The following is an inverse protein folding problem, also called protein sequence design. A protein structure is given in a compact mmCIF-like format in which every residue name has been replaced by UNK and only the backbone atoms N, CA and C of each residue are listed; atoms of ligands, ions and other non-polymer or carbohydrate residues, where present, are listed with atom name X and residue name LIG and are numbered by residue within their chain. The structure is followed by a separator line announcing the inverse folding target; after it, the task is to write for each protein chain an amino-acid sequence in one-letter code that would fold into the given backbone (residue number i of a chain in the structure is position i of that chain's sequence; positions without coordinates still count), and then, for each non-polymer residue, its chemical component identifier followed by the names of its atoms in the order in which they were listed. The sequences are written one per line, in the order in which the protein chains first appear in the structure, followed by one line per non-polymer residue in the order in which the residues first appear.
data_IF_671286918619
#
_entry.id   IF_671286918619
#
_cell.length_a   1.000
_cell.length_b   1.000
_cell.length_c   1.000
_cell.angle_alpha   90.00
_cell.angle_beta   90.00
_cell.angle_gamma   90.00
#
_symmetry.space_group_name_H-M   'P 1'
#
loop_
_entity.id
_entity.type
_entity.pdbx_description
1 polymer ?
#
# COMPACT_ATOMS: atom_id res chain seq x y z
N UNK A 1 3.13 10.24 -11.81
CA UNK A 1 3.22 8.95 -12.31
C UNK A 1 3.96 8.66 -13.31
N UNK A 2 4.63 7.54 -14.14
CA UNK A 2 5.25 7.33 -15.75
C UNK A 2 4.23 7.07 -16.27
N UNK A 3 4.02 6.98 -17.67
CA UNK A 3 3.28 7.19 -18.39
C UNK A 3 3.79 5.68 -19.36
N UNK A 4 2.76 5.17 -20.17
CA UNK A 4 3.31 3.72 -20.80
C UNK A 4 2.69 3.81 -22.19
N UNK A 5 2.96 3.21 -22.78
CA UNK A 5 2.34 3.32 -24.72
C UNK A 5 1.80 1.67 -25.20
N UNK A 6 0.96 1.73 -25.75
CA UNK A 6 0.55 0.67 -26.10
C UNK A 6 1.46 -0.30 -27.21
N UNK A 7 2.63 -0.09 -27.58
CA UNK A 7 3.45 -0.86 -28.19
C UNK A 7 4.62 -0.78 -26.70
N UNK A 8 5.32 -0.75 -25.45
CA UNK A 8 5.85 -0.54 -25.36
C UNK A 8 5.49 -2.53 -24.22
N UNK A 9 6.98 -2.70 -23.42
CA UNK A 9 6.64 -4.45 -22.97
C UNK A 9 6.37 -4.19 -21.48
N UNK A 10 4.67 -5.02 -21.26
CA UNK A 10 3.93 -5.00 -20.38
C UNK A 10 4.44 -5.50 -19.08
N UNK A 11 5.15 -6.55 -19.35
CA UNK A 11 6.02 -7.18 -18.37
C UNK A 11 7.33 -6.28 -17.82
N UNK A 12 8.33 -5.47 -18.20
CA UNK A 12 9.34 -4.45 -18.46
C UNK A 12 8.18 -3.35 -17.42
N UNK A 13 7.43 -2.83 -18.01
CA UNK A 13 6.25 -1.58 -17.34
C UNK A 13 5.53 -1.71 -16.17
N UNK A 14 5.49 -3.41 -15.41
CA UNK A 14 4.91 -3.69 -14.45
C UNK A 14 6.10 -4.20 -13.35
N UNK A 15 7.73 -4.11 -13.90
CA UNK A 15 8.63 -4.55 -13.14
C UNK A 15 9.10 -3.67 -11.86
N UNK A 16 8.10 -2.45 -11.39
CA UNK A 16 8.81 -1.65 -10.90
C UNK A 16 9.18 -1.57 -9.49
N UNK A 17 9.08 -2.50 -8.60
CA UNK A 17 9.04 -3.07 -7.76
C UNK A 17 10.79 -3.15 -7.33
N UNK A 18 11.34 -2.26 -6.46
CA UNK A 18 12.51 -3.05 -6.20
C UNK A 18 12.91 -3.48 -4.49
N UNK A 19 13.62 -4.07 -4.10
CA UNK A 19 14.04 -4.78 -2.88
C UNK A 19 15.53 -4.04 -2.26
N UNK A 20 15.57 -4.41 -0.90
CA UNK A 20 16.38 -4.16 -0.36
C UNK A 20 17.19 -4.93 0.06
N UNK A 21 18.71 -4.97 0.29
CA UNK A 21 19.62 -5.59 1.24
C UNK A 21 20.89 -5.21 2.40
N UNK A 22 21.57 -5.69 2.69
CA UNK A 22 21.94 -5.41 3.96
C UNK A 22 22.73 -3.79 3.67
N UNK A 23 22.92 -3.65 2.41
CA UNK A 23 23.92 -2.38 1.85
C UNK A 23 22.69 -1.20 1.18
N UNK A 24 21.72 -1.17 1.60
CA UNK A 24 20.81 -0.61 1.28
C UNK A 24 19.86 -1.49 0.12
N UNK A 25 19.29 -0.20 -0.89
CA UNK A 25 18.20 -0.43 -2.07
C UNK A 25 19.22 -1.13 -3.41
N UNK A 26 18.75 -2.48 -3.84
CA UNK A 26 19.32 -3.24 -4.73
C UNK A 26 18.71 -3.77 -5.86
N UNK A 27 19.04 -2.65 -7.31
CA UNK A 27 17.99 -3.03 -8.11
C UNK A 27 17.66 -4.22 -8.72
N UNK A 28 18.80 -5.01 -8.45
CA UNK A 28 18.84 -6.44 -8.79
C UNK A 28 18.15 -7.52 -8.11
N UNK A 29 17.61 -7.05 -7.37
CA UNK A 29 16.99 -8.14 -6.03
C UNK A 29 15.40 -8.41 -6.78
N UNK A 30 15.01 -9.60 -7.23
CA UNK A 30 13.39 -9.44 -7.22
C UNK A 30 12.52 -10.18 -6.33
N UNK A 31 12.96 -10.30 -5.35
CA UNK A 31 12.16 -10.53 -4.21
C UNK A 31 12.76 -9.89 -2.68
N UNK A 32 12.09 -9.74 -1.49
CA UNK A 32 12.72 -9.25 -0.48
C UNK A 32 13.93 -10.43 0.12
N UNK A 33 14.86 -9.52 0.68
CA UNK A 33 15.99 -10.56 1.29
C UNK A 33 16.12 -9.68 2.68
N UNK A 34 16.25 -10.94 3.79
CA UNK A 34 15.30 -11.21 4.86
C UNK A 34 17.17 -9.90 5.67
N UNK A 35 18.24 -10.17 4.98
CA UNK A 35 19.39 -9.05 5.49
C UNK A 35 19.35 -8.02 5.43
N UNK A 36 18.40 -7.42 4.28
CA UNK A 36 17.27 -5.58 4.58
C UNK A 36 17.08 -5.41 6.75
N UNK A 37 17.05 -6.28 6.74
CA UNK A 37 16.98 -6.41 8.46
C UNK A 37 18.33 -5.41 9.14
N UNK A 38 19.23 -5.80 8.66
CA UNK A 38 20.35 -5.16 8.60
C UNK A 38 20.68 -3.90 8.67
N UNK A 39 20.12 -3.49 7.50
CA UNK A 39 20.23 -2.27 7.12
C UNK A 39 19.35 -0.93 7.73
N UNK A 40 18.38 -1.68 8.11
CA UNK A 40 17.16 -1.19 8.16
C UNK A 40 17.13 -0.85 10.10
N UNK A 41 17.91 -1.97 10.79
CA UNK A 41 18.05 -1.63 12.33
C UNK A 41 19.53 -0.77 12.70
N UNK A 42 20.23 -0.45 11.30
CA UNK A 42 21.37 0.13 11.76
C UNK A 42 21.24 1.80 11.03
N UNK A 43 20.95 1.87 9.63
CA UNK A 43 20.44 2.86 8.94
C UNK A 43 19.03 3.99 8.69
N UNK A 44 18.46 3.25 8.87
CA UNK A 44 16.73 3.47 8.60
C UNK A 44 16.11 3.72 10.25
N UNK A 45 16.37 2.15 10.96
CA UNK A 45 15.48 2.23 11.74
C UNK A 45 15.18 3.23 12.91
N UNK A 46 14.39 4.73 13.14
CA UNK A 46 14.09 5.64 13.85
C UNK A 46 12.60 5.38 14.50
N UNK A 47 12.51 4.90 15.89
CA UNK A 47 11.99 4.49 16.80
C UNK A 47 12.19 5.29 17.71
N UNK A 48 11.59 6.29 18.08
CA UNK A 48 11.95 7.72 19.10
C UNK A 48 10.70 7.88 19.92
N UNK A 49 9.49 6.78 20.21
CA UNK A 49 8.43 7.26 20.99
C UNK A 49 7.71 8.22 21.93
N UNK A 50 9.06 7.53 23.37
CA UNK A 50 9.06 8.07 24.69
C UNK A 50 9.71 9.06 24.42
N UNK A 51 11.19 9.27 23.84
CA UNK A 51 12.10 10.36 23.32
C UNK A 51 11.17 11.99 22.88
N UNK A 52 10.52 11.52 21.99
CA UNK A 52 9.26 12.23 21.36
C UNK A 52 8.42 12.98 22.65
N UNK A 53 7.40 11.95 23.29
CA UNK A 53 6.78 11.92 24.13
C UNK A 53 7.36 12.97 25.10
N UNK A 54 8.54 12.97 25.87
CA UNK A 54 9.39 13.88 27.03
C UNK A 54 9.73 15.49 25.95
N UNK A 55 9.55 15.46 24.96
CA UNK A 55 9.17 17.06 24.79
C UNK A 55 8.23 17.97 24.42
N UNK A 56 6.99 16.95 24.53
CA UNK A 56 5.72 17.58 24.49
C UNK A 56 5.35 18.36 25.65
N UNK A 57 5.86 19.84 25.96
CA UNK A 57 5.00 20.49 27.44
C UNK A 57 3.79 20.32 27.49
N UNK A 58 3.12 19.48 26.93
CA UNK A 58 0.74 19.33 27.13
C UNK A 58 1.23 17.91 27.49
N UNK A 59 0.61 17.33 28.56
CA UNK A 59 0.81 15.27 28.98
C UNK A 59 -0.69 15.32 28.32
N UNK A 60 -1.97 15.72 27.58
CA UNK A 60 -2.62 14.82 27.23
C UNK A 60 -2.92 14.30 26.08
N UNK A 61 -2.16 13.17 26.22
CA UNK A 61 -2.02 12.14 25.43
C UNK A 61 -3.13 11.35 25.38
N UNK A 62 -3.62 11.36 24.01
CA UNK A 62 -4.53 10.22 23.44
C UNK A 62 -4.18 8.87 22.75
N UNK A 63 -4.61 7.62 23.50
CA UNK A 63 -3.76 6.54 23.20
C UNK A 63 -5.05 5.75 21.91
N UNK A 64 -4.76 5.51 21.01
CA UNK A 64 -5.54 4.85 20.00
C UNK A 64 -4.50 3.49 19.59
N UNK A 65 -5.45 2.29 20.09
CA UNK A 65 -4.48 0.96 19.86
C UNK A 65 -5.48 0.95 18.18
N UNK A 66 -4.01 0.02 17.68
CA UNK A 66 -3.96 -0.23 16.13
C UNK A 66 -5.21 -1.30 16.25
N UNK A 67 -5.83 -1.69 17.33
CA UNK A 67 -7.04 -2.40 17.25
C UNK A 67 -8.14 -1.64 16.77
N UNK A 68 -8.46 -0.81 17.22
CA UNK A 68 -8.91 0.52 16.71
C UNK A 68 -9.27 1.28 15.56
N UNK A 69 -8.10 1.31 15.12
CA UNK A 69 -7.86 1.54 13.41
C UNK A 69 -7.71 0.14 12.51
N UNK A 70 -8.42 -0.48 13.15
CA UNK A 70 -8.78 -2.23 12.03
C UNK A 70 -9.47 -1.67 11.04
N UNK A 71 -9.84 -2.67 10.13
CA UNK A 71 -10.43 -2.16 8.83
C UNK A 71 -12.48 -2.41 9.07
N UNK A 72 -13.17 -2.98 9.98
CA UNK A 72 -13.87 -2.60 10.51
C UNK A 72 -14.41 -1.54 11.70
N UNK A 73 -12.98 -1.19 12.04
CA UNK A 73 -13.19 -0.22 13.36
C UNK A 73 -12.72 1.49 12.58
N UNK A 74 -11.96 1.49 12.06
CA UNK A 74 -11.28 2.81 11.66
C UNK A 74 -12.48 3.79 11.58
N UNK A 75 -13.47 3.77 10.86
CA UNK A 75 -14.28 4.92 10.46
C UNK A 75 -15.03 5.01 11.69
N UNK A 76 -15.72 4.31 12.29
CA UNK A 76 -16.57 4.98 13.70
C UNK A 76 -15.23 5.16 14.73
N UNK A 77 -13.84 4.51 14.96
CA UNK A 77 -12.98 5.38 15.71
C UNK A 77 -12.68 6.91 15.29
N UNK A 78 -12.83 7.03 13.99
CA UNK A 78 -11.97 8.00 13.01
C UNK A 78 -13.39 9.20 13.31
N UNK A 79 -14.27 9.28 13.96
CA UNK A 79 -15.54 10.24 14.11
C UNK A 79 -15.54 10.09 15.29
N UNK A 80 -15.19 9.61 16.09
CA UNK A 80 -15.28 9.68 17.94
C UNK A 80 -14.05 10.52 17.90
N UNK A 81 -12.44 10.49 17.50
CA UNK A 81 -11.73 11.33 17.53
C UNK A 81 -12.25 12.97 16.80
N UNK A 82 -13.05 12.94 15.48
CA UNK A 82 -13.03 13.88 15.14
C UNK A 82 -14.00 15.19 16.43
N UNK A 83 -14.62 14.14 16.98
CA UNK A 83 -15.79 14.87 18.20
C UNK A 83 -14.48 15.46 19.37
N UNK A 84 -13.89 14.33 19.74
CA UNK A 84 -13.07 14.40 21.00
C UNK A 84 -11.81 15.55 20.36
N UNK A 85 -11.01 15.57 19.86
CA UNK A 85 -10.47 16.44 18.92
C UNK A 85 -11.04 17.77 17.96
N UNK A 86 -12.39 17.94 18.21
CA UNK A 86 -12.50 19.15 17.59
C UNK A 86 -12.28 19.25 15.99
N UNK A 87 -11.97 18.64 15.47
CA UNK A 87 -11.86 18.49 13.94
C UNK A 87 -13.07 18.00 13.06
N UNK A 88 -13.06 17.90 11.47
CA UNK A 88 -14.54 18.02 10.74
C UNK A 88 -14.46 16.12 10.84
N UNK A 89 -15.71 16.16 10.89
CA UNK A 89 -16.27 14.38 11.00
C UNK A 89 -15.94 13.74 9.36
N UNK A 90 -15.27 12.89 8.50
CA UNK A 90 -15.34 12.54 7.74
C UNK A 90 -16.41 12.46 7.51
N UNK A 91 -16.97 12.27 5.47
CA UNK A 91 -18.12 12.02 5.34
C UNK A 91 -18.76 10.64 5.19
N UNK A 92 -19.46 10.38 5.35
CA UNK A 92 -20.41 8.83 5.46
C UNK A 92 -19.77 8.15 4.13
N UNK A 93 -19.91 8.99 3.17
CA UNK A 93 -19.73 8.27 1.62
C UNK A 93 -18.36 7.62 1.79
N UNK A 94 -17.45 8.56 2.32
CA UNK A 94 -15.71 8.16 2.53
C UNK A 94 -15.84 6.83 3.36
N UNK A 95 -16.35 5.92 3.88
CA UNK A 95 -16.86 5.08 5.05
C UNK A 95 -15.81 3.70 4.67
N UNK A 96 -16.00 3.50 2.95
CA UNK A 96 -15.03 2.34 2.06
C UNK A 96 -13.60 2.76 2.27
N UNK A 97 -13.24 3.97 2.19
CA UNK A 97 -11.35 4.32 2.12
C UNK A 97 -11.00 3.67 3.50
N UNK A 98 -11.97 3.87 4.43
CA UNK A 98 -11.62 3.22 5.74
C UNK A 98 -11.29 1.77 5.87
N UNK A 99 -11.96 1.33 5.26
CA UNK A 99 -12.55 -0.22 4.95
C UNK A 99 -11.22 -1.14 3.96
N UNK A 100 -10.60 -0.06 3.80
CA UNK A 100 -9.53 -0.65 2.37
C UNK A 100 -7.84 -0.87 3.06
N UNK A 101 -7.41 -2.16 2.60
CA UNK A 101 -6.13 -2.24 2.72
C UNK A 101 -4.99 -1.93 1.59
N UNK A 102 -4.67 -0.29 2.06
CA UNK A 102 -4.14 0.33 0.83
C UNK A 102 -2.83 -0.30 0.37
N UNK A 103 -2.26 -0.68 1.44
CA UNK A 103 -0.29 -1.69 1.21
C UNK A 103 -1.20 -2.98 0.76
N UNK A 104 -1.86 -3.43 -0.29
CA UNK A 104 -2.32 -4.57 -0.66
C UNK A 104 -1.27 -4.96 -1.94
N UNK A 105 -1.25 -6.51 -2.56
CA UNK A 105 -1.13 -6.68 -3.62
C UNK A 105 -0.32 -6.04 -5.39
N UNK A 106 -1.29 -4.64 -4.74
CA UNK A 106 -1.77 -3.80 -6.45
C UNK A 106 -1.18 -2.90 -5.80
N UNK A 107 -0.41 -2.29 -5.23
CA UNK A 107 0.12 -1.10 -4.38
C UNK A 107 0.63 -0.33 -5.15
N UNK A 108 1.64 -1.28 -5.31
CA UNK A 108 3.18 -1.11 -5.95
C UNK A 108 3.43 -1.05 -8.04
N UNK A 109 1.82 -1.90 -8.21
CA UNK A 109 1.84 -2.03 -9.78
C UNK A 109 0.63 -1.00 -10.35
N UNK A 110 -0.08 -0.53 -9.78
CA UNK A 110 -1.10 0.25 -9.67
C UNK A 110 -0.78 2.01 -8.80
N UNK A 111 -1.22 3.04 -9.36
CA UNK A 111 -1.96 2.91 -10.76
C UNK A 111 -0.80 2.87 -12.22
N UNK A 112 -1.92 2.61 -13.32
CA UNK A 112 -0.66 2.49 -14.56
C UNK A 112 -1.83 3.59 -15.61
N UNK A 113 -0.68 4.16 -16.19
CA UNK A 113 -0.97 5.28 -16.97
C UNK A 113 -0.76 4.70 -18.22
N UNK A 114 -1.90 4.77 -19.36
CA UNK A 114 -1.62 3.56 -20.64
C UNK A 114 -1.85 5.17 -21.52
N UNK A 115 -1.14 5.59 -22.59
CA UNK A 115 -1.19 6.42 -23.30
C UNK A 115 -1.62 5.41 -25.01
N UNK A 116 -2.60 6.17 -25.49
CA UNK A 116 -3.07 5.15 -26.80
C UNK A 116 -3.40 6.20 -27.76
N UNK A 117 -3.10 6.36 -29.01
CA UNK A 117 -2.93 7.10 -30.46
C UNK A 117 -2.79 8.61 -29.77
N UNK A 118 -1.57 8.46 -29.44
CA UNK A 118 -0.42 9.50 -28.71
C UNK A 118 -0.77 10.42 -27.61
N UNK A 119 -2.14 10.66 -27.87
CA UNK A 119 -2.43 11.52 -26.30
C UNK A 119 -3.88 11.24 -25.58
N UNK A 120 -4.25 10.09 -25.95
CA UNK A 120 -5.15 9.54 -24.64
C UNK A 120 -4.96 8.68 -24.15
N UNK A 121 -5.09 8.89 -23.02
CA UNK A 121 -4.67 8.88 -21.66
C UNK A 121 -5.89 7.53 -21.00
N UNK A 122 -5.63 7.04 -20.83
CA UNK A 122 -6.26 5.48 -19.63
C UNK A 122 -5.19 4.90 -18.58
N UNK A 123 -6.64 5.00 -17.47
CA UNK A 123 -6.13 5.09 -16.84
C UNK A 123 -6.53 3.51 -15.78
N UNK A 124 -5.49 2.46 -15.54
CA UNK A 124 -6.04 1.04 -14.36
C UNK A 124 -5.54 1.84 -12.69
N UNK A 125 -6.57 1.37 -11.96
CA UNK A 125 -6.69 1.81 -10.88
C UNK A 125 -7.64 0.45 -10.09
N UNK A 126 -7.04 0.21 -8.33
CA UNK A 126 -8.02 -0.36 -7.59
C UNK A 126 -9.44 0.15 -7.68
N UNK A 127 -10.55 -0.60 -7.62
CA UNK A 127 -11.70 -0.43 -7.85
C UNK A 127 -12.47 0.46 -7.45
N UNK A 128 -11.66 0.96 -6.04
CA UNK A 128 -12.61 2.22 -5.53
C UNK A 128 -11.45 3.66 -6.11
N UNK A 129 -10.52 3.33 -6.78
CA UNK A 129 -9.50 4.53 -7.06
C UNK A 129 -9.04 5.41 -5.59
N UNK A 130 -8.71 4.29 -5.13
CA UNK A 130 -7.75 5.22 -3.75
C UNK A 130 -6.28 5.57 -3.97
N UNK A 131 -5.70 4.55 -5.06
CA UNK A 131 -4.61 4.78 -5.43
C UNK A 131 -4.38 6.05 -6.54
N UNK A 132 -5.37 6.78 -7.01
CA UNK A 132 -5.37 8.19 -7.35
C UNK A 132 -5.54 9.24 -6.51
N UNK A 133 -5.70 8.78 -4.93
CA UNK A 133 -6.71 10.39 -4.16
C UNK A 133 -5.27 11.03 -4.11
N UNK A 134 -3.93 11.01 -4.31
CA UNK A 134 -3.55 11.68 -4.32
C UNK A 134 -2.55 12.40 -6.14
N UNK A 135 -2.82 12.03 -7.02
CA UNK A 135 -2.51 12.19 -7.87
C UNK A 135 -3.25 13.56 -8.50
N UNK A 136 -2.66 14.60 -8.90
CA UNK A 136 -3.28 15.97 -9.45
C UNK A 136 -3.92 16.01 -10.24
N UNK A 137 -3.21 15.45 -11.45
CA UNK A 137 -4.24 14.94 -12.90
C UNK A 137 -5.62 14.60 -12.71
N UNK A 138 -5.39 13.00 -11.82
CA UNK A 138 -6.57 12.37 -11.53
C UNK A 138 -7.87 13.58 -10.59
N UNK A 139 -7.43 13.83 -10.16
CA UNK A 139 -8.49 15.37 -9.49
C UNK A 139 -8.73 15.92 -10.23
N UNK A 140 -8.63 16.85 -10.97
CA UNK A 140 -8.85 17.98 -12.28
C UNK A 140 -9.95 16.99 -13.14
N UNK A 141 -9.36 15.53 -13.48
CA UNK A 141 -10.78 14.85 -14.74
C UNK A 141 -11.56 14.46 -13.79
N UNK A 142 -11.07 13.54 -12.79
CA UNK A 142 -12.39 12.15 -11.98
C UNK A 142 -13.27 12.19 -12.29
N UNK A 143 -14.44 13.40 -12.94
CA UNK A 143 -16.05 13.72 -12.64
C UNK A 143 -15.98 13.47 -13.73
N UNK A 144 -15.16 12.96 -15.08
CA UNK A 144 -15.50 13.27 -16.12
C UNK A 144 -14.95 11.58 -16.76
N UNK A 145 -14.21 10.47 -15.67
CA UNK A 145 -13.71 9.03 -16.14
C UNK A 145 -14.85 8.70 -16.00
N UNK A 146 -14.72 7.89 -16.89
CA UNK A 146 -15.90 6.53 -16.86
C UNK A 146 -14.61 5.01 -16.81
N UNK A 147 -15.24 3.68 -15.61
CA UNK A 147 -15.06 2.53 -16.03
C UNK A 147 -15.50 1.80 -17.51
N UNK A 148 -14.41 1.47 -18.44
CA UNK A 148 -14.73 0.79 -19.09
C UNK A 148 -14.02 -0.56 -19.52
N UNK A 149 -13.64 -0.92 -17.92
CA UNK A 149 -13.36 -2.66 -17.67
C UNK A 149 -14.66 -3.85 -18.93
N UNK A 150 -15.37 -3.57 -18.93
CA UNK A 150 -16.37 -4.82 -19.32
C UNK A 150 -16.13 -4.72 -20.66
N UNK A 151 -15.38 -3.14 -21.25
CA UNK A 151 -15.31 -3.27 -22.85
C UNK A 151 -14.17 -3.88 -23.23
N UNK A 152 -13.18 -3.99 -22.34
CA UNK A 152 -11.44 -4.53 -22.79
C UNK A 152 -11.33 -6.09 -21.77
N UNK A 153 -11.87 -6.07 -20.88
CA UNK A 153 -11.77 -7.42 -19.89
C UNK A 153 -12.61 -8.41 -20.18
N UNK A 154 -12.35 -9.40 -19.93
CA UNK A 154 -13.35 -10.94 -19.57
C UNK A 154 -13.89 -10.66 -18.06
N UNK A 155 -14.97 -10.51 -17.82
CA UNK A 155 -15.54 -10.61 -16.26
C UNK A 155 -14.96 -12.15 -15.26
N UNK A 156 -14.57 -12.91 -16.12
CA UNK A 156 -14.59 -14.13 -15.03
C UNK A 156 -12.64 -13.74 -14.94
N UNK A 157 -11.96 -12.72 -15.17
CA UNK A 157 -10.38 -12.84 -14.26
C UNK A 157 -10.40 -12.58 -13.08
N UNK A 158 -9.76 -12.64 -12.67
CA UNK A 158 -9.86 -12.64 -10.91
C UNK A 158 -9.68 -11.61 -10.02
N UNK A 159 -8.59 -10.94 -11.15
CA UNK A 159 -8.67 -9.20 -10.96
C UNK A 159 -9.87 -8.55 -11.11
N UNK A 160 -10.63 -8.50 -11.68
CA UNK A 160 -11.82 -8.03 -12.70
C UNK A 160 -12.77 -7.29 -11.57
N UNK A 161 -12.77 -7.60 -10.18
CA UNK A 161 -13.23 -6.76 -9.19
C UNK A 161 -12.63 -5.77 -8.35
N UNK A 162 -11.11 -6.35 -8.67
CA UNK A 162 -10.17 -5.39 -7.84
C UNK A 162 -9.57 -4.10 -8.64
N UNK A 163 -9.94 -3.76 -10.10
CA UNK A 163 -9.66 -3.05 -10.87
C UNK A 163 -10.47 -2.15 -11.28
N UNK A 164 -10.45 -0.92 -11.83
CA UNK A 164 -10.94 -0.04 -12.41
C UNK A 164 -9.96 0.47 -14.14
N UNK A 165 -10.88 0.30 -15.09
CA UNK A 165 -10.04 1.17 -16.24
C UNK A 165 -10.83 2.28 -16.51
N UNK A 166 -10.01 3.14 -16.71
CA UNK A 166 -10.77 4.73 -16.77
C UNK A 166 -10.38 5.24 -17.87
N UNK A 167 -11.00 5.99 -18.41
CA UNK A 167 -11.13 6.96 -19.49
C UNK A 167 -12.06 8.17 -19.42
N UNK A 168 -11.61 9.47 -19.76
CA UNK A 168 -11.89 10.56 -19.77
C UNK A 168 -13.27 10.22 -21.43
N UNK A 169 -14.52 10.23 -20.96
CA UNK A 169 -15.99 10.53 -21.35
C UNK A 169 -15.51 11.04 -22.91
N UNK A 170 -15.17 11.92 -23.20
CA UNK A 170 -14.68 12.55 -24.40
C UNK A 170 -13.93 11.85 -24.92
N UNK A 171 -12.84 11.43 -24.73
CA UNK A 171 -11.97 10.01 -25.52
C UNK A 171 -12.29 9.14 -26.16
N UNK A 172 -13.47 8.56 -25.06
CA UNK A 172 -14.36 7.22 -25.31
C UNK A 172 -14.91 7.61 -26.51
N UNK A 173 -15.77 8.43 -26.00
CA UNK A 173 -16.56 8.86 -27.40
C UNK A 173 -15.85 8.99 -28.61
N UNK A 174 -14.65 9.30 -28.67
CA UNK A 174 -13.86 9.12 -30.35
C UNK A 174 -13.45 7.67 -30.62
N UNK A 175 -12.99 6.83 -29.43
CA UNK A 175 -12.39 5.61 -29.71
C UNK A 175 -13.41 4.48 -30.05
N UNK A 176 -14.84 4.57 -28.95
CA UNK A 176 -15.62 3.31 -28.83
C UNK A 176 -15.94 2.79 -30.20
N UNK A 177 -15.92 3.85 -31.25
CA UNK A 177 -16.83 3.18 -32.83
C UNK A 177 -15.35 2.71 -33.38
N UNK A 178 -14.22 2.48 -33.18
CA UNK A 178 -13.21 2.15 -34.44
C UNK A 178 -13.19 0.74 -33.68
N UNK A 179 -13.52 -0.25 -34.07
CA UNK A 179 -13.44 -1.60 -33.91
C UNK A 179 -11.91 -1.93 -34.04
N UNK A 180 -11.23 -1.78 -34.68
CA UNK A 180 -9.54 -2.07 -34.62
C UNK A 180 -9.10 -1.71 -33.59
N UNK A 181 -8.86 -0.36 -32.85
CA UNK A 181 -8.42 0.19 -32.04
C UNK A 181 -8.95 -0.81 -30.83
N UNK A 182 -10.45 -0.96 -30.64
CA UNK A 182 -10.99 -1.67 -29.61
C UNK A 182 -10.38 -2.91 -29.33
N UNK A 183 -10.50 -3.64 -30.65
CA UNK A 183 -9.80 -5.09 -30.55
C UNK A 183 -8.30 -5.00 -30.05
N UNK A 184 -7.31 -3.90 -30.55
CA UNK A 184 -5.77 -4.20 -29.89
C UNK A 184 -6.10 -4.07 -28.62
N UNK A 185 -7.14 -2.95 -27.83
CA UNK A 185 -6.97 -2.46 -26.55
C UNK A 185 -7.74 -3.89 -25.46
N UNK A 186 -8.58 -4.54 -26.50
CA UNK A 186 -9.06 -5.89 -26.05
C UNK A 186 -7.86 -7.07 -25.56
N UNK A 187 -7.00 -6.97 -26.72
CA UNK A 187 -5.61 -7.87 -26.85
C UNK A 187 -4.66 -7.52 -25.61
N UNK A 188 -4.28 -6.27 -25.83
CA UNK A 188 -3.52 -6.02 -25.01
C UNK A 188 -3.84 -5.95 -23.28
N UNK A 189 -5.36 -5.83 -23.11
CA UNK A 189 -5.97 -5.71 -21.91
C UNK A 189 -5.34 -7.21 -20.92
N UNK A 190 -6.09 -7.77 -22.23
CA UNK A 190 -6.24 -9.51 -22.05
C UNK A 190 -4.38 -10.07 -21.11
N UNK A 191 -3.37 -9.52 -21.72
CA UNK A 191 -2.36 -10.16 -21.96
C UNK A 191 -1.95 -9.20 -20.57
N UNK A 192 -2.07 -7.77 -20.02
CA UNK A 192 -1.44 -6.90 -18.87
C UNK A 192 -2.37 -7.51 -18.04
N UNK A 193 -3.94 -7.97 -18.02
CA UNK A 193 -4.35 -9.22 -16.51
C UNK A 193 -3.54 -10.49 -15.94
N UNK A 194 -3.16 -10.91 -17.20
CA UNK A 194 -2.51 -11.90 -17.15
C UNK A 194 -1.21 -11.50 -16.55
N UNK A 195 -0.17 -10.62 -16.32
CA UNK A 195 0.57 -10.19 -15.77
C UNK A 195 0.53 -9.63 -15.07
N UNK A 196 -0.28 -8.87 -14.77
CA UNK A 196 -0.73 -8.12 -13.16
C UNK A 196 -0.86 -8.85 -12.19
N UNK A 197 -1.81 -10.22 -12.80
CA UNK A 197 -2.04 -11.35 -11.52
C UNK A 197 -1.00 -11.77 -11.15
N UNK A 198 0.33 -12.14 -12.20
CA UNK A 198 1.30 -13.11 -12.04
C UNK A 198 2.13 -12.46 -10.86
N UNK A 199 2.46 -11.06 -11.61
CA UNK A 199 3.14 -9.66 -10.59
C UNK A 199 2.59 -9.60 -8.97
N UNK A 200 1.24 -9.64 -9.07
CA UNK A 200 0.25 -9.50 -7.78
C UNK A 200 0.67 -10.96 -6.62
N UNK A 201 0.51 -12.27 -7.59
CA UNK A 201 0.98 -13.39 -6.70
C UNK A 201 1.83 -13.44 -6.26
N UNK A 202 3.28 -13.19 -7.15
CA UNK A 202 4.51 -12.91 -6.82
C UNK A 202 5.18 -12.43 -5.56
N UNK A 203 4.24 -11.01 -5.22
CA UNK A 203 4.73 -10.15 -4.36
C UNK A 203 3.75 -11.08 -3.31
N UNK A 204 2.90 -11.69 -2.96
CA UNK A 204 1.75 -12.17 -1.86
C UNK A 204 2.94 -13.57 -1.54
N UNK A 205 3.17 -14.29 -2.60
CA UNK A 205 4.13 -15.20 -2.47
C UNK A 205 5.71 -14.88 -1.58
N UNK A 206 6.28 -13.93 -1.77
CA UNK A 206 7.05 -13.54 -1.67
C UNK A 206 7.33 -12.57 -0.34
N UNK A 207 6.50 -12.46 0.28
CA UNK A 207 5.84 -11.19 1.48
C UNK A 207 6.78 -11.93 2.33
N UNK A 208 7.38 -11.45 3.26
CA UNK A 208 8.03 -11.98 4.65
C UNK A 208 7.13 -11.82 5.88
N UNK A 209 7.20 -12.85 6.81
CA UNK A 209 6.35 -12.76 7.52
C UNK A 209 6.84 -12.71 8.69
N UNK A 210 5.92 -12.20 10.02
CA UNK A 210 6.74 -11.96 11.45
C UNK A 210 7.51 -12.79 12.15
N UNK A 211 6.88 -14.39 11.54
CA UNK A 211 8.21 -15.44 11.84
C UNK A 211 9.55 -15.22 11.28
N UNK A 212 9.27 -14.97 9.98
CA UNK A 212 10.56 -14.76 9.19
C UNK A 212 11.57 -13.66 9.95
N UNK A 213 11.16 -12.88 10.25
CA UNK A 213 11.83 -11.55 10.50
C UNK A 213 12.57 -12.21 12.24
N UNK A 214 11.31 -13.04 12.80
CA UNK A 214 11.83 -13.11 14.46
C UNK A 214 12.89 -14.36 14.45
N UNK A 215 13.20 -15.04 13.61
CA UNK A 215 13.87 -16.08 13.26
C UNK A 215 15.33 -15.77 12.87
N UNK A 216 15.34 -14.70 11.85
CA UNK A 216 16.00 -13.87 11.71
C UNK A 216 16.75 -13.11 12.75
N UNK A 217 16.10 -12.28 13.30
CA UNK A 217 16.74 -12.02 14.72
C UNK A 217 17.19 -12.81 15.70
N UNK A 218 16.90 -13.85 15.94
CA UNK A 218 17.37 -15.28 17.02
C UNK A 218 18.62 -15.22 16.26
N UNK A 219 18.92 -15.59 15.03
CA UNK A 219 20.14 -16.02 14.36
C UNK A 219 20.94 -14.87 14.62
N UNK A 220 20.65 -13.35 14.26
CA UNK A 220 21.34 -12.11 14.76
C UNK A 220 21.39 -11.85 15.86
N UNK A 221 21.87 -11.92 17.03
CA UNK A 221 21.40 -11.70 18.38
C UNK A 221 21.98 -10.18 18.61
N UNK A 222 22.84 -10.14 17.98
CA UNK A 222 22.99 -8.27 17.85
C UNK A 222 22.54 -7.83 17.84
N UNK A 223 21.47 -7.89 16.56
CA UNK A 223 20.56 -6.60 15.81
C UNK A 223 19.79 -6.94 16.50
N UNK A 224 18.82 -7.99 17.60
CA UNK A 224 18.01 -8.30 18.30
C UNK A 224 18.17 -7.69 20.18
N UNK A 225 19.17 -7.50 20.42
CA UNK A 225 19.85 -6.88 21.27
C UNK A 225 19.44 -5.60 21.28
N UNK A 226 19.70 -5.13 20.33
CA UNK A 226 20.09 -3.96 19.62
C UNK A 226 18.63 -2.66 19.44
N UNK A 227 17.49 -3.96 18.93
CA UNK A 227 16.53 -3.56 18.75
C UNK A 227 15.60 -3.85 20.23
N UNK A 228 16.09 -4.96 21.19
CA UNK A 228 15.13 -4.73 22.12
C UNK A 228 15.70 -3.59 23.12
N UNK A 229 16.62 -2.77 23.17
CA UNK A 229 17.57 -1.44 24.27
C UNK A 229 16.72 -0.44 24.05
N UNK A 230 16.14 -0.53 22.18
CA UNK A 230 15.48 0.44 21.96
C UNK A 230 14.24 -0.03 22.30
N UNK A 231 13.58 -0.27 22.09
CA UNK A 231 12.19 -0.67 22.67
C UNK A 231 11.60 -0.67 24.35
N UNK A 232 12.76 -1.48 25.17
CA UNK A 232 12.96 -1.02 26.54
C UNK A 232 12.44 0.73 26.71
N UNK A 233 13.87 1.54 26.13
CA UNK A 233 13.58 2.90 26.59
C UNK A 233 12.25 3.33 25.81
N UNK A 234 12.24 3.21 24.77
CA UNK A 234 11.35 3.96 24.34
C UNK A 234 9.79 3.73 24.54
N UNK A 235 9.42 2.41 25.07
CA UNK A 235 8.22 1.71 25.67
C UNK A 235 8.03 2.31 26.46
N UNK A 236 8.60 2.69 27.48
CA UNK A 236 8.45 2.55 28.61
C UNK A 236 6.97 3.92 28.81
N UNK A 237 6.55 4.44 28.76
CA UNK A 237 5.82 5.53 28.45
C UNK A 237 4.21 5.12 28.59
N UNK A 238 4.44 4.12 27.37
CA UNK A 238 2.99 3.56 27.55
C UNK A 238 3.10 2.18 27.88
N UNK A 239 3.83 1.70 28.55
CA UNK A 239 3.81 0.15 29.62
C UNK A 239 3.29 1.03 30.78
N UNK A 240 3.57 2.37 31.12
CA UNK A 240 2.93 2.85 32.43
C UNK A 240 1.66 3.15 32.18
N UNK A 241 1.10 3.77 31.21
CA UNK A 241 -0.07 4.12 31.04
C UNK A 241 -1.08 3.83 30.50
N UNK A 242 -0.89 2.77 29.12
CA UNK A 242 -1.74 1.72 28.50
C UNK A 242 -0.80 0.32 28.46
N UNK A 243 -1.13 -0.21 29.25
CA UNK A 243 -0.07 -1.57 29.43
C UNK A 243 -1.15 -2.60 28.77
N UNK A 244 -2.47 -2.15 28.88
CA UNK A 244 -3.69 -2.93 28.34
C UNK A 244 -3.17 -3.14 26.86
N UNK A 245 -2.55 -1.68 25.75
CA UNK A 245 -2.24 -2.03 24.87
C UNK A 245 -0.94 -2.55 24.15
N UNK A 246 0.17 -2.73 24.96
CA UNK A 246 1.35 -3.53 25.15
C UNK A 246 1.10 -4.90 25.15
N UNK A 247 0.23 -5.51 26.02
CA UNK A 247 -0.44 -7.13 26.55
C UNK A 247 -0.82 -7.32 25.25
N UNK A 248 -1.44 -6.61 24.52
CA UNK A 248 -2.50 -6.85 23.21
C UNK A 248 -1.17 -7.07 21.36
N UNK A 249 -0.07 -6.66 21.63
CA UNK A 249 1.00 -7.34 20.84
C UNK A 249 1.62 -8.30 20.96
N UNK A 250 1.29 -9.54 20.22
CA UNK A 250 1.19 -10.78 19.89
C UNK A 250 2.84 -11.64 19.25
N UNK A 251 3.09 -10.24 18.48
CA UNK A 251 4.49 -10.52 17.86
C UNK A 251 5.76 -9.91 18.61
N UNK A 252 5.23 -9.09 19.80
CA UNK A 252 6.45 -8.25 20.65
C UNK A 252 6.29 -9.19 21.97
N UNK A 253 5.93 -9.81 22.60
CA UNK A 253 5.75 -11.25 23.21
C UNK A 253 6.41 -12.53 22.70
N UNK A 254 6.51 -12.62 21.51
CA UNK A 254 7.39 -13.62 21.16
C UNK A 254 8.54 -12.69 20.99
N UNK A 255 8.92 -11.20 20.77
CA UNK A 255 9.99 -11.30 20.49
C UNK A 255 10.89 -11.07 22.28
N UNK A 256 10.25 -10.92 22.84
CA UNK A 256 10.53 -10.53 24.24
C UNK A 256 10.77 -12.48 25.36
N UNK A 257 10.27 -13.42 24.03
CA UNK A 257 10.40 -14.58 25.07
C UNK A 257 12.33 -14.80 24.27
N UNK A 258 12.50 -14.19 23.48
CA UNK A 258 13.81 -14.78 22.65
C UNK A 258 15.04 -13.61 23.29
N UNK A 259 14.56 -12.59 23.23
CA UNK A 259 15.83 -11.28 23.96
C UNK A 259 14.85 -10.59 25.01
#
# INVERSE_FOLDING_TARGET
LKNFYINEDIFENLDRISYTDKNGHNANLKKPDLSSIYFIVNEELSFSYFSNINLIKNKNILYVDTKSISKDNAFATIKTLAKELNFKEPNDNDEYKFKQKFWNELYYLLPYRLIVNNDILIIVSDENKVFLDNDKHYNEIKDDLIDIKKELVNTKSKLFDKISINIENKNWTIIKDDKALINDLREYFEKFMIILEKKANERLENMVKEEDVLNYLKEHQDLGKKIKNILDYELQHIKEHRPDIINSWECYKKFLEIF
#
